data_IF_567542262646
#
_entry.id   IF_567542262646
#
_cell.length_a   1.000
_cell.length_b   1.000
_cell.length_c   1.000
_cell.angle_alpha   90.00
_cell.angle_beta   90.00
_cell.angle_gamma   90.00
#
_symmetry.space_group_name_H-M   'P 1'
#
loop_
_entity.id
_entity.type
_entity.pdbx_description
1 polymer ?
2 polymer ?
3 polymer ?
4 non-polymer ?
5 water ?
#
loop_
_entity_poly.entity_id
_entity_poly.type
_entity_poly.pdbx_seq_one_letter_code
_entity_poly.pdbx_strand_id
1 'polyribonucleotide' 'GGCCACCUGAC(AVC)GUCCUCUCC' ?
2 'polyribonucleotide' 'GGAGAGAGAAGUCAACCAGAGAAACACACCAACCCAUUGCACUCCGGGUUGGUGGUAUAUUACCUGGUACGGGGGAAACUUCGUGGUGGCCG' ?
#
# COMPACT_ATOMS: atom_id res chain seq x y z
N UNK E 6 7.62 -17.39 -12.19
CA UNK E 6 8.83 -17.82 -12.94
C UNK E 6 9.93 -18.22 -11.97
N UNK E 7 11.16 -18.38 -12.49
CA UNK E 7 12.30 -18.73 -11.66
C UNK E 7 12.96 -17.43 -11.20
N UNK E 8 13.60 -17.43 -10.03
CA UNK E 8 14.25 -16.22 -9.52
C UNK E 8 15.08 -15.52 -10.60
N UNK E 9 15.03 -14.19 -10.59
CA UNK E 9 15.75 -13.39 -11.57
C UNK E 9 16.19 -12.06 -10.92
N UNK E 10 17.24 -11.44 -11.46
CA UNK E 10 17.72 -10.17 -10.94
C UNK E 10 16.64 -9.11 -11.10
N UNK E 11 15.85 -9.26 -12.15
CA UNK E 11 14.80 -8.31 -12.47
C UNK E 11 13.40 -8.78 -12.11
N UNK E 12 12.58 -7.86 -11.62
CA UNK E 12 11.19 -8.17 -11.31
C UNK E 12 10.34 -7.41 -12.30
N UNK E 13 9.27 -8.06 -12.76
CA UNK E 13 8.34 -7.49 -13.71
C UNK E 13 7.13 -7.07 -12.91
N UNK E 14 6.74 -5.80 -13.01
CA UNK E 14 5.59 -5.33 -12.26
C UNK E 14 4.50 -4.83 -13.19
N UNK E 15 3.27 -5.34 -13.03
CA UNK E 15 2.21 -4.83 -13.87
C UNK E 15 0.97 -4.47 -13.06
N UNK E 16 -0.11 -4.09 -13.75
CA UNK E 16 -1.33 -3.61 -13.11
C UNK E 16 -0.98 -2.31 -12.38
N UNK E 17 -0.21 -1.44 -13.04
CA UNK E 17 0.17 -0.15 -12.48
C UNK E 17 -0.75 0.93 -13.04
N UNK E 18 -0.91 2.00 -12.27
CA UNK E 18 -1.75 3.11 -12.69
C UNK E 18 -1.16 3.78 -13.94
N UNK E 19 -1.84 3.60 -15.07
CA UNK E 19 -1.40 4.14 -16.36
C UNK E 19 -1.41 5.65 -16.52
N UNK E 20 -2.05 6.35 -15.59
CA UNK E 20 -2.13 7.81 -15.63
C UNK E 20 -0.88 8.53 -15.11
N UNK E 21 -0.07 7.83 -14.32
CA UNK E 21 1.12 8.43 -13.77
C UNK E 21 2.21 8.66 -14.80
N UNK E 22 2.71 9.89 -14.90
CA UNK E 22 3.77 10.20 -15.84
C UNK E 22 5.03 9.39 -15.53
N UNK E 23 5.77 9.05 -16.57
CA UNK E 23 6.99 8.25 -16.48
C UNK E 23 7.99 8.68 -15.40
N UNK E 24 8.39 9.95 -15.40
CA UNK E 24 9.34 10.43 -14.40
C UNK E 24 8.85 10.16 -12.98
N UNK E 25 7.59 10.52 -12.69
CA UNK E 25 7.05 10.31 -11.35
C UNK E 25 6.96 8.83 -10.98
N UNK E 26 6.47 8.01 -11.91
CA UNK E 26 6.36 6.57 -11.65
C UNK E 26 7.72 5.97 -11.27
N UNK E 27 8.74 6.27 -12.08
CA UNK E 27 10.08 5.72 -11.81
C UNK E 27 10.62 6.17 -10.47
N UNK E 28 10.38 7.43 -10.12
CA UNK E 28 10.88 7.93 -8.86
C UNK E 28 10.19 7.22 -7.69
N UNK E 29 8.85 7.11 -7.72
CA UNK E 29 8.15 6.42 -6.62
C UNK E 29 8.60 4.95 -6.56
N UNK E 30 8.68 4.30 -7.72
CA UNK E 30 9.12 2.89 -7.74
C UNK E 30 10.49 2.82 -7.08
N UNK E 31 11.40 3.73 -7.45
CA UNK E 31 12.72 3.67 -6.85
C UNK E 31 12.63 3.86 -5.32
N UNK E 32 11.78 4.79 -4.88
CA UNK E 32 11.63 5.06 -3.45
C UNK E 32 11.10 3.88 -2.64
N UNK E 33 10.21 3.09 -3.24
CA UNK E 33 9.61 1.95 -2.57
C UNK E 33 10.45 0.67 -2.57
N UNK E 34 11.28 0.48 -3.59
CA UNK E 34 12.07 -0.73 -3.67
C UNK E 34 13.52 -0.59 -3.21
N UNK E 35 13.95 0.66 -3.00
CA UNK E 35 15.33 0.97 -2.56
C UNK E 35 15.81 0.16 -1.38
N UNK E 36 14.94 -0.02 -0.39
CA UNK E 36 15.30 -0.75 0.82
C UNK E 36 15.69 -2.20 0.65
N UNK E 37 15.25 -2.84 -0.44
CA UNK E 37 15.57 -4.26 -0.63
C UNK E 37 16.98 -4.50 -1.16
N UNK E 38 17.61 -3.48 -1.71
CA UNK E 38 18.95 -3.61 -2.24
C UNK E 38 19.22 -2.59 -3.33
N UNK E 39 20.46 -2.56 -3.83
CA UNK E 39 20.80 -1.60 -4.87
C UNK E 39 20.05 -1.89 -6.17
N UNK E 40 19.49 -0.83 -6.76
CA UNK E 40 18.75 -0.91 -8.00
C UNK E 40 19.67 -0.43 -9.14
N UNK E 41 19.94 -1.30 -10.11
CA UNK E 41 20.81 -0.92 -11.23
C UNK E 41 20.07 -0.03 -12.21
N UNK E 42 18.79 -0.30 -12.39
CA UNK E 42 17.98 0.51 -13.29
C UNK E 42 16.51 0.18 -13.13
N UNK E 43 15.67 1.06 -13.66
CA UNK E 43 14.24 0.88 -13.62
C UNK E 43 13.81 1.30 -15.01
N UNK E 44 13.11 0.43 -15.73
CA UNK E 44 12.69 0.80 -17.08
C UNK E 44 11.18 0.93 -17.13
N UNK E 45 10.70 2.00 -17.75
CA UNK E 45 9.30 2.26 -17.83
C UNK E 45 8.98 2.98 -19.12
N UNK E 46 7.99 2.49 -19.85
CA UNK E 46 7.58 3.15 -21.07
C UNK E 46 6.06 3.20 -21.05
N UNK E 47 5.50 4.26 -21.62
CA UNK E 47 4.06 4.46 -21.64
C UNK E 47 3.47 4.15 -23.01
N UNK E 48 4.24 3.42 -23.80
CA UNK E 48 3.78 3.03 -25.13
C UNK E 48 2.60 2.08 -24.99
N UNK E 49 1.91 1.84 -26.09
CA UNK E 49 0.76 0.95 -26.11
C UNK E 49 0.99 -0.38 -25.44
N UNK E 50 2.11 -1.04 -25.75
CA UNK E 50 2.40 -2.36 -25.18
C UNK E 50 3.10 -2.42 -23.82
N UNK E 51 3.82 -1.36 -23.46
CA UNK E 51 4.54 -1.39 -22.19
C UNK E 51 3.88 -0.63 -21.01
N UNK E 52 2.92 0.23 -21.31
CA UNK E 52 2.24 0.99 -20.25
C UNK E 52 1.65 0.06 -19.19
N UNK E 53 1.60 0.57 -17.96
CA UNK E 53 1.07 -0.18 -16.85
C UNK E 53 2.08 -1.18 -16.32
N UNK E 54 3.28 -1.17 -16.88
CA UNK E 54 4.28 -2.13 -16.45
C UNK E 54 5.62 -1.46 -16.20
N UNK E 55 6.46 -2.14 -15.44
CA UNK E 55 7.80 -1.63 -15.13
C UNK E 55 8.76 -2.76 -14.82
N UNK E 56 10.04 -2.56 -15.17
CA UNK E 56 11.10 -3.54 -14.88
C UNK E 56 12.11 -2.90 -13.92
N UNK E 57 12.20 -3.46 -12.72
CA UNK E 57 13.12 -3.00 -11.70
C UNK E 57 14.26 -4.00 -11.62
N UNK E 58 15.45 -3.61 -12.08
CA UNK E 58 16.62 -4.50 -12.07
C UNK E 58 17.46 -4.36 -10.81
N UNK E 59 17.53 -5.42 -10.02
CA UNK E 59 18.31 -5.41 -8.79
C UNK E 59 19.70 -5.94 -9.06
N UNK E 60 20.65 -5.48 -8.25
CA UNK E 60 22.04 -5.90 -8.37
C UNK E 60 22.14 -7.36 -7.92
N UNK E 61 21.33 -7.72 -6.93
CA UNK E 61 21.33 -9.07 -6.38
C UNK E 61 19.97 -9.77 -6.44
N UNK E 62 19.97 -11.01 -6.93
CA UNK E 62 18.75 -11.82 -7.03
C UNK E 62 18.00 -11.87 -5.70
N UNK E 63 18.73 -12.01 -4.60
CA UNK E 63 18.12 -12.07 -3.28
C UNK E 63 17.24 -10.84 -3.02
N UNK E 64 17.62 -9.70 -3.58
CA UNK E 64 16.84 -8.48 -3.39
C UNK E 64 15.54 -8.54 -4.21
N UNK E 65 15.63 -9.09 -5.41
CA UNK E 65 14.47 -9.24 -6.27
C UNK E 65 13.45 -10.08 -5.51
N UNK E 66 13.92 -11.15 -4.89
CA UNK E 66 13.08 -12.07 -4.14
C UNK E 66 12.39 -11.46 -2.91
N UNK E 67 13.14 -10.77 -2.05
CA UNK E 67 12.52 -10.18 -0.86
C UNK E 67 11.53 -9.11 -1.27
N UNK E 68 11.88 -8.35 -2.29
CA UNK E 68 11.05 -7.27 -2.80
C UNK E 68 9.74 -7.82 -3.34
N UNK E 69 9.84 -8.94 -4.05
CA UNK E 69 8.67 -9.55 -4.64
C UNK E 69 7.73 -10.06 -3.54
N UNK E 70 8.29 -10.77 -2.57
CA UNK E 70 7.49 -11.30 -1.48
C UNK E 70 6.85 -10.24 -0.60
N UNK E 71 7.62 -9.23 -0.19
CA UNK E 71 7.11 -8.17 0.68
C UNK E 71 6.15 -7.20 0.03
N UNK E 72 6.36 -6.93 -1.25
CA UNK E 72 5.55 -5.95 -1.95
C UNK E 72 4.42 -6.47 -2.82
N UNK E 73 4.20 -7.79 -2.84
CA UNK E 73 3.13 -8.34 -3.67
C UNK E 73 1.79 -7.72 -3.24
N UNK E 74 1.06 -7.14 -4.18
CA UNK E 74 -0.21 -6.54 -3.84
C UNK E 74 -0.14 -5.18 -3.15
N UNK E 75 1.05 -4.60 -3.02
CA UNK E 75 1.16 -3.28 -2.36
C UNK E 75 0.35 -2.22 -3.08
N UNK E 76 -0.48 -1.46 -2.35
CA UNK E 76 -1.30 -0.40 -2.97
C UNK E 76 -0.44 0.74 -3.46
N UNK E 77 -0.38 0.92 -4.77
CA UNK E 77 0.46 1.92 -5.42
C UNK E 77 -0.39 2.77 -6.35
N UNK E 78 -0.56 4.04 -6.01
CA UNK E 78 -1.39 4.90 -6.82
C UNK E 78 -2.77 4.26 -6.99
N UNK E 79 -3.33 3.79 -5.89
CA UNK E 79 -4.66 3.20 -5.86
C UNK E 79 -4.88 1.86 -6.56
N UNK E 80 -3.80 1.16 -6.88
CA UNK E 80 -3.92 -0.14 -7.53
C UNK E 80 -2.94 -1.11 -6.89
N UNK E 81 -3.40 -2.34 -6.59
CA UNK E 81 -2.54 -3.37 -5.99
C UNK E 81 -1.51 -3.86 -7.01
N UNK E 82 -0.25 -3.73 -6.66
CA UNK E 82 0.86 -4.12 -7.52
C UNK E 82 0.96 -5.62 -7.79
N UNK E 83 1.14 -6.00 -9.03
CA UNK E 83 1.33 -7.42 -9.31
C UNK E 83 2.81 -7.56 -9.66
N UNK E 84 3.49 -8.53 -9.06
CA UNK E 84 4.91 -8.72 -9.30
C UNK E 84 5.33 -10.15 -9.59
N UNK E 85 6.21 -10.29 -10.58
CA UNK E 85 6.75 -11.59 -10.95
C UNK E 85 8.23 -11.40 -11.27
N UNK E 86 8.97 -12.50 -11.33
CA UNK E 86 10.37 -12.40 -11.72
C UNK E 86 10.23 -12.20 -13.23
N UNK E 87 11.18 -11.53 -13.87
CA UNK E 87 11.09 -11.36 -15.31
C UNK E 87 11.39 -12.71 -15.96
N UNK E 88 10.79 -12.96 -17.11
CA UNK E 88 11.00 -14.23 -17.82
C UNK E 88 12.45 -14.44 -18.29
N UNK E 89 13.14 -13.36 -18.67
CA UNK E 89 14.52 -13.42 -19.13
C UNK E 89 15.36 -12.33 -18.48
N UNK E 90 16.69 -12.46 -18.56
CA UNK E 90 17.57 -11.45 -17.99
C UNK E 90 17.46 -10.15 -18.75
N UNK E 91 17.60 -9.03 -18.03
CA UNK E 91 17.57 -7.73 -18.68
C UNK E 91 18.95 -7.63 -19.37
N UNK E 92 19.05 -6.87 -20.46
CA UNK E 92 20.32 -6.74 -21.16
C UNK E 92 21.53 -6.44 -20.26
N UNK E 93 21.43 -5.42 -19.40
CA UNK E 93 22.57 -5.08 -18.54
C UNK E 93 23.05 -6.23 -17.68
N UNK E 94 22.14 -7.11 -17.27
CA UNK E 94 22.53 -8.26 -16.46
C UNK E 94 23.14 -9.36 -17.36
N UNK E 95 22.55 -9.56 -18.54
CA UNK E 95 23.02 -10.57 -19.49
C UNK E 95 24.37 -10.22 -20.08
N UNK E 96 24.52 -8.96 -20.49
CA UNK E 96 25.77 -8.47 -21.08
C UNK E 96 26.84 -8.28 -20.02
N UNK E 97 26.47 -8.54 -18.78
CA UNK E 97 27.38 -8.38 -17.65
C UNK E 97 28.33 -9.58 -17.55
N UNK F 4 -19.59 -5.34 3.20
CA UNK F 4 -19.39 -4.73 1.86
C UNK F 4 -20.15 -3.41 1.70
N UNK F 5 -20.44 -3.05 0.44
CA UNK F 5 -21.15 -1.81 0.12
C UNK F 5 -20.77 -0.64 1.05
N UNK F 6 -21.77 -0.10 1.75
CA UNK F 6 -21.56 1.00 2.69
C UNK F 6 -21.28 2.37 2.06
N UNK F 7 -22.07 3.35 2.50
CA UNK F 7 -21.95 4.73 2.05
C UNK F 7 -20.66 5.37 2.58
N UNK F 8 -20.10 6.32 1.85
CA UNK F 8 -18.89 6.97 2.34
C UNK F 8 -19.24 7.53 3.73
N UNK F 9 -18.28 7.53 4.63
CA UNK F 9 -18.49 8.02 5.98
C UNK F 9 -17.23 8.77 6.45
N UNK F 10 -17.36 9.59 7.51
CA UNK F 10 -16.20 10.32 8.04
C UNK F 10 -15.21 9.33 8.64
N UNK F 11 -15.76 8.21 9.08
CA UNK F 11 -14.98 7.19 9.73
C UNK F 11 -14.68 5.95 8.87
N UNK F 12 -13.44 5.46 8.94
CA UNK F 12 -13.10 4.24 8.21
C UNK F 12 -12.93 3.12 9.21
N UNK F 13 -13.45 1.95 8.85
CA UNK F 13 -13.38 0.77 9.68
C UNK F 13 -12.24 -0.07 9.13
N UNK F 14 -11.31 -0.42 10.00
CA UNK F 14 -10.15 -1.21 9.57
C UNK F 14 -10.04 -2.49 10.35
N UNK F 15 -9.94 -3.61 9.64
CA UNK F 15 -9.78 -4.87 10.34
C UNK F 15 -8.71 -5.75 9.69
N UNK F 16 -8.51 -6.95 10.21
CA UNK F 16 -7.47 -7.86 9.76
C UNK F 16 -6.14 -7.27 10.24
N UNK F 17 -6.17 -6.70 11.45
CA UNK F 17 -4.99 -6.10 12.06
C UNK F 17 -4.32 -7.12 12.96
N UNK F 18 -3.00 -7.02 13.09
CA UNK F 18 -2.23 -7.92 13.95
C UNK F 18 -2.70 -7.72 15.39
N UNK F 19 -3.24 -8.77 16.00
CA UNK F 19 -3.78 -8.71 17.35
C UNK F 19 -2.74 -8.66 18.45
N UNK F 20 -1.49 -8.98 18.14
CA UNK F 20 -0.43 -8.97 19.15
C UNK F 20 0.14 -7.59 19.46
N UNK F 21 -0.19 -6.60 18.63
CA UNK F 21 0.31 -5.25 18.86
C UNK F 21 -0.39 -4.49 19.98
N UNK F 22 0.39 -3.89 20.86
CA UNK F 22 -0.12 -3.10 21.98
C UNK F 22 -0.96 -1.94 21.48
N UNK F 23 -2.02 -1.66 22.21
CA UNK F 23 -2.94 -0.59 21.84
C UNK F 23 -2.24 0.73 21.50
N UNK F 24 -1.47 1.28 22.45
CA UNK F 24 -0.77 2.54 22.20
C UNK F 24 0.09 2.49 20.95
N UNK F 25 0.76 1.37 20.75
CA UNK F 25 1.62 1.20 19.58
C UNK F 25 0.77 1.20 18.31
N UNK F 26 -0.37 0.52 18.34
CA UNK F 26 -1.25 0.45 17.17
C UNK F 26 -1.79 1.80 16.73
N UNK F 27 -2.25 2.61 17.68
CA UNK F 27 -2.79 3.93 17.31
C UNK F 27 -1.72 4.86 16.75
N UNK F 28 -0.54 4.88 17.37
CA UNK F 28 0.56 5.72 16.90
C UNK F 28 0.87 5.43 15.44
N UNK F 29 1.15 4.16 15.14
CA UNK F 29 1.43 3.76 13.75
C UNK F 29 0.27 4.08 12.82
N UNK F 30 -0.96 3.78 13.24
CA UNK F 30 -2.12 4.07 12.39
C UNK F 30 -2.13 5.56 12.08
N UNK F 31 -1.87 6.36 13.10
CA UNK F 31 -1.85 7.80 12.92
C UNK F 31 -0.75 8.23 11.93
N UNK F 32 0.43 7.62 12.04
CA UNK F 32 1.54 7.93 11.16
C UNK F 32 1.22 7.57 9.71
N UNK F 33 0.51 6.47 9.54
CA UNK F 33 0.13 5.98 8.22
C UNK F 33 -1.05 6.71 7.59
N UNK F 34 -1.98 7.21 8.40
CA UNK F 34 -3.15 7.89 7.84
C UNK F 34 -3.21 9.43 7.93
N UNK F 35 -2.31 10.06 8.68
CA UNK F 35 -2.34 11.52 8.79
C UNK F 35 -2.23 12.28 7.45
N UNK F 36 -1.57 11.70 6.46
CA UNK F 36 -1.44 12.40 5.16
C UNK F 36 -2.76 12.65 4.41
N UNK F 37 -3.80 11.91 4.73
CA UNK F 37 -5.07 12.09 4.04
C UNK F 37 -5.93 13.23 4.58
N UNK F 38 -5.54 13.77 5.73
CA UNK F 38 -6.29 14.86 6.33
C UNK F 38 -6.27 14.79 7.84
N UNK F 39 -6.83 15.78 8.51
CA UNK F 39 -6.86 15.79 9.97
C UNK F 39 -7.65 14.61 10.53
N UNK F 40 -7.08 13.95 11.52
CA UNK F 40 -7.69 12.82 12.19
C UNK F 40 -8.20 13.32 13.54
N UNK F 41 -9.52 13.22 13.74
CA UNK F 41 -10.13 13.68 14.98
C UNK F 41 -9.93 12.67 16.09
N UNK F 42 -9.83 11.38 15.73
CA UNK F 42 -9.62 10.37 16.77
C UNK F 42 -9.40 8.99 16.16
N UNK F 43 -8.82 8.10 16.95
CA UNK F 43 -8.58 6.74 16.51
C UNK F 43 -9.03 5.81 17.62
N UNK F 44 -10.00 4.94 17.35
CA UNK F 44 -10.47 4.02 18.40
C UNK F 44 -9.92 2.61 18.23
N UNK F 45 -9.37 2.09 19.31
CA UNK F 45 -8.78 0.76 19.30
C UNK F 45 -9.02 0.10 20.64
N UNK F 46 -9.53 -1.12 20.60
CA UNK F 46 -9.73 -1.87 21.83
C UNK F 46 -9.30 -3.30 21.56
N UNK F 47 -8.74 -3.95 22.57
CA UNK F 47 -8.28 -5.31 22.43
C UNK F 47 -9.17 -6.37 23.09
N UNK F 48 -10.42 -6.00 23.33
CA UNK F 48 -11.36 -6.92 23.94
C UNK F 48 -11.67 -8.01 22.92
N UNK F 49 -12.24 -9.11 23.40
CA UNK F 49 -12.60 -10.23 22.54
C UNK F 49 -13.26 -9.80 21.24
N UNK F 50 -14.29 -8.96 21.36
CA UNK F 50 -15.05 -8.51 20.20
C UNK F 50 -14.47 -7.39 19.34
N UNK F 51 -13.59 -6.57 19.90
CA UNK F 51 -13.05 -5.46 19.14
C UNK F 51 -11.58 -5.60 18.68
N UNK F 52 -10.89 -6.64 19.11
CA UNK F 52 -9.49 -6.85 18.73
C UNK F 52 -9.34 -7.07 17.22
N UNK F 53 -8.21 -6.61 16.68
CA UNK F 53 -7.90 -6.75 15.26
C UNK F 53 -8.62 -5.72 14.39
N UNK F 54 -9.19 -4.72 15.06
CA UNK F 54 -9.95 -3.68 14.37
C UNK F 54 -9.66 -2.30 14.96
N UNK F 55 -9.90 -1.28 14.16
CA UNK F 55 -9.71 0.07 14.62
C UNK F 55 -10.64 0.99 13.83
N UNK F 56 -11.01 2.11 14.44
CA UNK F 56 -11.86 3.08 13.76
C UNK F 56 -11.03 4.38 13.67
N UNK F 57 -10.88 4.90 12.46
CA UNK F 57 -10.13 6.14 12.27
C UNK F 57 -11.10 7.17 11.77
N UNK F 58 -11.33 8.21 12.59
CA UNK F 58 -12.28 9.27 12.25
C UNK F 58 -11.60 10.50 11.66
N UNK F 59 -11.99 10.85 10.45
CA UNK F 59 -11.42 12.01 9.79
C UNK F 59 -12.37 13.17 9.93
N UNK F 60 -11.83 14.39 9.85
CA UNK F 60 -12.64 15.58 9.95
C UNK F 60 -13.53 15.71 8.72
N UNK F 61 -13.00 15.32 7.56
CA UNK F 61 -13.75 15.38 6.31
C UNK F 61 -13.91 14.01 5.62
N UNK F 62 -15.10 13.77 5.08
CA UNK F 62 -15.42 12.53 4.38
C UNK F 62 -14.50 12.28 3.20
N UNK F 63 -14.13 13.37 2.50
CA UNK F 63 -13.26 13.25 1.34
C UNK F 63 -11.92 12.64 1.73
N UNK F 64 -11.51 12.87 2.98
CA UNK F 64 -10.25 12.31 3.49
C UNK F 64 -10.39 10.81 3.74
N UNK F 65 -11.57 10.40 4.20
CA UNK F 65 -11.78 8.98 4.47
C UNK F 65 -11.78 8.23 3.13
N UNK F 66 -12.45 8.80 2.15
CA UNK F 66 -12.54 8.19 0.83
C UNK F 66 -11.15 8.04 0.18
N UNK F 67 -10.29 9.05 0.31
CA UNK F 67 -8.96 8.96 -0.29
C UNK F 67 -8.12 7.93 0.43
N UNK F 68 -8.27 7.88 1.76
CA UNK F 68 -7.54 6.90 2.57
C UNK F 68 -8.01 5.46 2.29
N UNK F 69 -9.31 5.26 2.05
CA UNK F 69 -9.82 3.91 1.77
C UNK F 69 -9.28 3.40 0.44
N UNK F 70 -9.29 4.27 -0.56
CA UNK F 70 -8.80 3.92 -1.88
C UNK F 70 -7.28 3.73 -1.96
N UNK F 71 -6.54 4.57 -1.23
CA UNK F 71 -5.09 4.53 -1.26
C UNK F 71 -4.42 3.53 -0.36
N UNK F 72 -5.11 3.08 0.69
CA UNK F 72 -4.46 2.16 1.62
C UNK F 72 -5.00 0.75 1.65
N UNK F 73 -5.96 0.42 0.79
CA UNK F 73 -6.53 -0.94 0.77
C UNK F 73 -5.39 -1.95 0.61
N UNK F 74 -5.30 -2.90 1.53
CA UNK F 74 -4.27 -3.92 1.44
C UNK F 74 -2.88 -3.55 1.95
N UNK F 75 -2.70 -2.32 2.45
CA UNK F 75 -1.40 -1.90 2.95
C UNK F 75 -0.79 -2.86 3.98
N UNK F 76 0.49 -3.23 3.78
CA UNK F 76 1.23 -4.15 4.67
C UNK F 76 1.40 -3.47 6.05
N UNK F 77 0.91 -4.11 7.10
CA UNK F 77 0.94 -3.51 8.43
C UNK F 77 1.17 -4.59 9.49
N UNK F 78 2.37 -4.57 10.07
CA UNK F 78 2.73 -5.57 11.07
C UNK F 78 2.48 -6.97 10.52
N UNK F 79 2.89 -7.17 9.27
CA UNK F 79 2.77 -8.46 8.59
C UNK F 79 1.40 -8.90 8.08
N UNK F 80 0.44 -7.99 8.03
CA UNK F 80 -0.88 -8.35 7.52
C UNK F 80 -1.43 -7.24 6.67
N UNK F 81 -2.00 -7.58 5.50
CA UNK F 81 -2.56 -6.57 4.61
C UNK F 81 -3.84 -6.10 5.31
N UNK F 82 -4.00 -4.79 5.46
CA UNK F 82 -5.19 -4.30 6.15
C UNK F 82 -6.40 -4.20 5.23
N UNK F 83 -7.56 -4.52 5.79
CA UNK F 83 -8.83 -4.43 5.06
C UNK F 83 -9.51 -3.17 5.59
N UNK F 84 -9.94 -2.32 4.66
CA UNK F 84 -10.57 -1.06 5.00
C UNK F 84 -11.94 -0.95 4.35
N UNK F 85 -12.92 -0.46 5.13
CA UNK F 85 -14.30 -0.21 4.65
C UNK F 85 -14.74 1.08 5.34
N UNK F 86 -15.81 1.70 4.89
CA UNK F 86 -16.32 2.88 5.59
C UNK F 86 -17.05 2.32 6.81
N UNK F 87 -17.18 3.10 7.88
CA UNK F 87 -17.91 2.63 9.07
C UNK F 87 -19.36 2.54 8.64
N UNK F 88 -20.11 1.58 9.19
CA UNK F 88 -21.53 1.44 8.84
C UNK F 88 -22.34 2.60 9.39
N UNK F 89 -21.94 3.09 10.56
CA UNK F 89 -22.62 4.17 11.25
C UNK F 89 -21.66 5.31 11.66
N UNK F 90 -22.18 6.53 11.77
CA UNK F 90 -21.37 7.68 12.18
C UNK F 90 -20.79 7.46 13.56
N UNK F 91 -19.55 7.87 13.77
CA UNK F 91 -18.94 7.74 15.11
C UNK F 91 -19.64 8.83 15.95
N UNK F 92 -19.77 8.62 17.26
CA UNK F 92 -20.44 9.59 18.11
C UNK F 92 -19.94 11.03 18.02
N UNK F 93 -18.62 11.25 17.99
CA UNK F 93 -18.12 12.63 17.91
C UNK F 93 -18.56 13.32 16.64
N UNK F 94 -18.79 12.55 15.59
CA UNK F 94 -19.23 13.11 14.31
C UNK F 94 -20.75 13.36 14.32
N UNK F 95 -21.48 12.38 14.87
CA UNK F 95 -22.94 12.45 14.93
C UNK F 95 -23.41 13.54 15.90
N UNK F 96 -22.75 13.66 17.06
CA UNK F 96 -23.11 14.67 18.04
C UNK F 96 -22.60 16.03 17.62
N UNK F 97 -21.83 16.09 16.55
CA UNK F 97 -21.32 17.37 16.11
C UNK F 97 -22.55 18.17 15.74
N UNK F 98 -22.57 19.46 16.10
CA UNK F 98 -23.70 20.32 15.80
C UNK F 98 -23.98 20.39 14.30
X LIG G 1 32.32 10.03 -46.75
X LIG H 1 12.46 13.97 -43.68
X LIG I 1 -4.85 -9.64 -23.37
X LIG J 1 10.63 -11.64 -22.99
X LIG K 1 -0.14 27.45 -39.24
X LIG L 1 16.43 -7.13 -27.22
X LIG M 1 -6.79 7.58 -21.48
X LIG N 1 9.90 36.18 -51.17
X LIG O 1 24.44 13.20 -41.75
X LIG P 1 -9.76 42.92 -70.27
X LIG Q 1 -0.42 17.85 -36.63
X LIG R 1 7.10 35.31 -46.44
X LIG S 1 17.92 14.50 -47.01
X LIG T 1 -4.44 20.41 -57.57
X LIG U 1 14.17 3.96 -29.70
X LIG V 1 5.13 17.87 -60.02
X LIG W 1 -17.30 -11.50 53.04
X LIG X 1 -0.47 -10.16 60.15
X LIG Y 1 -17.30 -15.48 12.00
X LIG Z 1 -4.38 -16.12 16.94
X LIG AA 1 -24.07 4.11 21.48
X LIG BA 1 -19.47 -2.98 61.78
X LIG CA 1 -22.65 -0.32 45.42
X LIG DA 1 -8.58 -15.58 31.88
X LIG EA 1 -0.65 -13.89 48.37
X LIG FA 1 -1.90 -10.14 31.26
X LIG GA 1 -3.85 -8.25 65.48
X LIG HA 1 -14.40 0.95 23.52
X LIG IA 1 -20.97 6.13 51.77
X LIG JA 1 -14.21 -18.87 13.59
X LIG KA 1 -11.06 -25.28 35.09
X LIG LA 1 -7.67 3.83 -10.63
X LIG MA 1 7.44 6.32 -22.45
X LIG NA 1 2.72 6.89 -3.87
X LIG OA 1 5.27 10.71 -19.19
X LIG PA 1 -25.23 18.63 19.26
X LIG QA 1 4.58 -0.68 10.65
#
# INVERSE_FOLDING_TARGET
MAVPETRPNHTIYINNLNEKIKKDELKKSLHAIFSRFGQILDILVSRSLKMRGQAFVIFKEVSSATNALRSMQGFPFYDKPMRIQYAKTDSDIIAKMKGT
MAVPETRPNHTIYINNLNEKIKKDELKKSLHAIFSRFGQILDILVSRSLKMRGQAFVIFKEVSSATNALRSMQGFPFYDKPMRIQYAKTDSDIIAKMKGT
CA CA
CA CA
CA CA
CA CA
CA CA
CA CA
CA CA
CA CA
CA CA
CA CA
CA CA
CA CA
CA CA
CA CA
CA CA
CA CA
CA CA
CA CA
CA CA
CA CA
CA CA
CA CA
CA CA
CA CA
CA CA
CA CA
CA CA
CA CA
CA CA
CA CA
CA CA
CA CA
CA CA
CA CA
CA CA
CA CA
CA CA
#
